data_IF_803969964135
#
_entry.id   IF_803969964135
#
_cell.length_a   1.000
_cell.length_b   1.000
_cell.length_c   1.000
_cell.angle_alpha   90.00
_cell.angle_beta   90.00
_cell.angle_gamma   90.00
#
_symmetry.space_group_name_H-M   'P 1'
#
loop_
_entity.id
_entity.type
_entity.pdbx_description
1 polymer ?
#
# COMPACT_ATOMS: atom_id res chain seq x y z
N UNK A 1 -10.06 23.14 -12.54
CA UNK A 1 -9.85 21.68 -11.49
C UNK A 1 -11.14 20.61 -12.07
N UNK A 2 -12.73 21.17 -11.88
CA UNK A 2 -13.49 20.06 -12.39
C UNK A 2 -12.97 19.54 -13.53
N UNK A 3 -13.22 20.25 -14.47
CA UNK A 3 -12.91 19.66 -15.97
C UNK A 3 -11.86 18.96 -16.22
N UNK A 4 -10.27 18.91 -15.49
CA UNK A 4 -9.49 17.97 -15.60
C UNK A 4 -10.07 16.74 -15.03
N UNK A 5 -10.62 16.75 -13.58
CA UNK A 5 -11.04 15.59 -13.22
C UNK A 5 -12.14 14.71 -13.83
N UNK A 6 -13.42 15.44 -14.84
CA UNK A 6 -13.92 14.97 -15.57
C UNK A 6 -13.59 14.33 -16.50
N UNK A 7 -12.46 14.64 -17.02
CA UNK A 7 -12.26 13.98 -18.43
C UNK A 7 -11.54 13.23 -18.17
N UNK A 8 -10.67 12.78 -17.18
CA UNK A 8 -9.90 12.13 -16.79
C UNK A 8 -10.45 11.12 -15.28
N UNK A 9 -11.42 11.07 -15.32
CA UNK A 9 -12.12 10.42 -14.02
C UNK A 9 -11.73 8.96 -14.05
N UNK A 10 -11.87 7.96 -14.57
CA UNK A 10 -11.59 6.65 -14.48
C UNK A 10 -10.28 6.28 -14.39
N UNK A 11 -9.09 6.84 -14.79
CA UNK A 11 -7.90 6.91 -14.23
C UNK A 11 -7.43 7.69 -13.29
N UNK A 12 -8.04 8.51 -12.47
CA UNK A 12 -7.95 8.94 -11.28
C UNK A 12 -8.59 8.19 -10.45
N UNK A 13 -9.89 7.64 -10.81
CA UNK A 13 -10.31 6.87 -9.50
C UNK A 13 -9.46 5.12 -9.42
N UNK A 14 -9.11 5.26 -10.56
CA UNK A 14 -7.73 3.90 -10.36
C UNK A 14 -7.00 4.35 -9.27
N UNK A 15 -6.26 5.14 -9.84
CA UNK A 15 -5.03 5.93 -9.06
C UNK A 15 -5.57 5.93 -7.23
N UNK A 16 -7.03 6.87 -6.92
CA UNK A 16 -7.20 6.48 -5.23
C UNK A 16 -7.98 5.19 -5.34
N UNK A 17 -8.41 4.77 -6.20
CA UNK A 17 -8.64 3.20 -5.50
C UNK A 17 -7.70 2.09 -4.86
N UNK A 18 -6.36 2.22 -6.15
CA UNK A 18 -5.07 1.21 -5.65
C UNK A 18 -4.49 1.85 -4.47
N UNK A 19 -4.61 2.96 -4.27
CA UNK A 19 -4.07 3.44 -3.06
C UNK A 19 -5.03 3.33 -1.76
N UNK A 20 -6.16 3.84 -1.79
CA UNK A 20 -7.16 3.36 -0.89
C UNK A 20 -7.11 1.43 -0.24
N UNK A 21 -7.14 0.62 -1.46
CA UNK A 21 -6.46 -0.29 -0.73
C UNK A 21 -5.63 -1.03 -0.97
N UNK A 22 -4.55 -0.30 -1.07
CA UNK A 22 -2.71 -0.54 -0.11
C UNK A 22 -3.12 -0.49 1.52
N UNK A 23 -4.28 -0.08 1.94
CA UNK A 23 -4.54 0.19 3.47
C UNK A 23 -4.32 -1.49 4.01
N UNK A 24 -4.85 -2.29 3.34
CA UNK A 24 -4.58 -4.05 3.76
C UNK A 24 -3.58 -4.42 4.33
N UNK A 25 -2.86 -3.67 3.48
CA UNK A 25 -1.19 -3.93 3.78
C UNK A 25 -0.06 -2.69 4.77
N UNK A 26 -1.15 -1.37 4.93
CA UNK A 26 -0.14 -0.53 6.24
C UNK A 26 -0.42 -0.80 7.59
N UNK A 27 0.54 -0.12 7.91
CA UNK A 27 1.37 -0.61 9.53
C UNK A 27 -0.48 -0.02 10.78
N UNK A 28 -1.03 1.16 10.31
CA UNK A 28 -2.04 1.28 10.71
C UNK A 28 -3.54 0.27 10.80
N UNK A 29 -3.35 -0.77 10.18
CA UNK A 29 -4.55 -1.50 9.55
C UNK A 29 -3.88 -3.17 10.06
N UNK A 30 -2.39 -3.63 9.97
CA UNK A 30 -1.96 -4.67 10.67
C UNK A 30 -1.61 -3.97 12.24
N UNK A 31 -1.60 -3.16 12.63
CA UNK A 31 -1.39 -3.22 14.12
C UNK A 31 -2.33 -3.17 14.93
N UNK A 32 -3.92 -3.14 14.44
CA UNK A 32 -5.21 -3.54 14.78
C UNK A 32 -5.05 -4.84 15.52
N UNK A 33 -4.67 -5.96 14.91
CA UNK A 33 -4.47 -7.31 14.94
C UNK A 33 -3.29 -7.45 15.84
N UNK A 34 -2.45 -6.65 16.20
CA UNK A 34 -1.27 -6.80 17.06
C UNK A 34 -1.57 -8.01 18.30
N UNK A 35 -2.35 -7.48 18.91
CA UNK A 35 -2.87 -8.12 20.16
C UNK A 35 -3.55 -9.90 20.18
N UNK A 36 -4.12 -9.46 19.28
CA UNK A 36 -4.54 -11.16 18.67
C UNK A 36 -3.25 -11.61 18.32
N UNK A 37 -2.79 -11.45 17.39
CA UNK A 37 -1.30 -12.17 17.18
C UNK A 37 -0.52 -12.55 18.64
N UNK A 38 -0.18 -11.76 19.05
CA UNK A 38 0.50 -11.73 20.22
C UNK A 38 0.20 -12.92 20.91
N UNK A 39 -1.06 -12.60 21.41
CA UNK A 39 -1.72 -13.63 22.28
C UNK A 39 -1.75 -14.89 21.64
N UNK A 40 -2.53 -15.01 20.54
CA UNK A 40 -2.51 -16.58 19.67
C UNK A 40 -1.22 -17.54 19.87
N UNK A 41 0.00 -16.83 19.34
CA UNK A 41 1.43 -16.98 18.72
C UNK A 41 2.23 -16.92 20.51
N UNK A 42 1.46 -16.32 21.75
CA UNK A 42 2.37 -16.31 23.10
C UNK A 42 3.64 -15.41 22.42
N UNK A 43 4.00 -14.07 21.74
CA UNK A 43 4.87 -13.33 21.38
C UNK A 43 4.87 -12.32 22.27
N UNK A 44 5.84 -11.88 22.49
CA UNK A 44 6.44 -10.57 23.44
C UNK A 44 6.10 -9.22 22.37
N UNK A 45 6.03 -7.92 22.81
CA UNK A 45 6.02 -7.29 21.92
C UNK A 45 7.53 -6.87 20.76
N UNK A 46 8.43 -6.70 21.87
CA UNK A 46 9.54 -7.19 21.27
C UNK A 46 9.60 -7.82 20.07
N UNK A 47 9.44 -8.83 20.15
CA UNK A 47 9.56 -10.11 19.11
C UNK A 47 8.71 -10.02 18.05
N UNK A 48 6.89 -9.08 18.15
CA UNK A 48 6.53 -9.15 17.28
C UNK A 48 6.81 -7.69 16.86
N UNK A 49 7.42 -7.14 17.51
CA UNK A 49 7.85 -5.99 16.42
C UNK A 49 9.19 -6.47 15.48
N UNK A 50 10.17 -7.37 16.48
CA UNK A 50 11.16 -7.84 15.43
C UNK A 50 10.92 -8.55 14.14
N UNK A 51 9.55 -9.28 14.52
CA UNK A 51 8.92 -9.98 12.78
C UNK A 51 8.55 -9.06 11.88
N UNK A 52 7.82 -8.16 12.65
CA UNK A 52 7.25 -7.25 11.47
C UNK A 52 8.36 -6.62 11.01
N UNK A 53 9.64 -6.05 11.69
CA UNK A 53 10.17 -5.15 10.83
C UNK A 53 11.00 -5.98 9.95
N UNK A 54 11.57 -7.39 10.29
CA UNK A 54 12.07 -8.03 9.17
C UNK A 54 11.32 -8.52 8.13
N UNK A 55 10.15 -8.91 8.11
CA UNK A 55 9.00 -8.78 7.31
C UNK A 55 9.34 -7.51 6.37
N UNK A 56 9.16 -6.37 7.09
CA UNK A 56 9.20 -4.87 6.39
C UNK A 56 10.04 -4.62 5.34
N UNK A 57 11.21 -5.13 6.67
CA UNK A 57 12.98 -5.15 5.46
C UNK A 57 13.13 -5.73 4.20
N UNK A 58 12.48 -6.92 4.28
CA UNK A 58 12.42 -7.93 2.87
C UNK A 58 11.23 -7.78 2.55
N UNK A 59 10.46 -6.91 2.43
CA UNK A 59 9.31 -6.39 1.36
C UNK A 59 9.31 -5.77 0.80
N UNK A 60 10.33 -4.80 1.36
CA UNK A 60 10.85 -3.36 0.49
C UNK A 60 12.60 -3.91 -0.18
N UNK A 61 13.16 -4.55 0.26
CA UNK A 61 14.24 -5.02 -0.65
C UNK A 61 13.25 -5.89 -1.94
N UNK A 62 12.12 -6.72 -2.27
CA UNK A 62 11.70 -6.90 -3.07
C UNK A 62 11.10 -6.37 -3.60
N UNK A 63 10.62 -5.26 -3.62
CA UNK A 63 9.57 -4.12 -4.37
C UNK A 63 10.40 -3.89 -5.24
N UNK A 64 12.31 -3.58 -5.05
CA UNK A 64 13.64 -3.24 -5.84
C UNK A 64 12.91 -3.88 -7.14
N UNK A 65 12.76 -5.05 -7.65
CA UNK A 65 12.63 -5.91 -8.67
C UNK A 65 11.57 -5.93 -8.57
N UNK A 66 10.24 -6.45 -8.33
CA UNK A 66 8.96 -6.39 -8.33
C UNK A 66 8.25 -5.29 -8.93
N UNK A 67 8.72 -3.88 -7.93
CA UNK A 67 8.29 -2.87 -8.61
C UNK A 67 8.47 -2.50 -10.53
N UNK A 68 9.80 -3.21 -10.73
CA UNK A 68 9.99 -2.74 -12.22
C UNK A 68 9.08 -3.59 -13.06
N UNK A 69 8.35 -4.81 -12.65
CA UNK A 69 7.71 -5.49 -13.53
C UNK A 69 6.30 -4.37 -14.29
N UNK A 70 6.35 -3.51 -13.67
CA UNK A 70 4.89 -1.97 -14.35
C UNK A 70 4.86 -1.81 -15.46
N UNK A 71 6.79 -1.75 -16.12
CA UNK A 71 7.00 -1.31 -16.97
C UNK A 71 7.14 -2.13 -17.92
N UNK A 72 7.07 -3.29 -17.63
CA UNK A 72 7.36 -4.85 -18.61
C UNK A 72 5.83 -5.33 -19.13
N UNK A 73 5.11 -5.21 -17.65
CA UNK A 73 3.75 -5.91 -18.25
C UNK A 73 2.55 -5.02 -17.73
N UNK A 74 1.45 -5.32 -18.76
CA UNK A 74 0.62 -4.60 -18.76
C UNK A 74 -0.22 -4.04 -17.66
N UNK A 75 -0.47 -2.80 -17.50
CA UNK A 75 -1.26 -1.87 -16.23
C UNK A 75 -2.14 -3.22 -15.58
N UNK A 76 -2.85 -3.63 -16.34
CA UNK A 76 -4.30 -4.46 -16.14
C UNK A 76 -3.72 -6.08 -15.41
N UNK A 77 -3.11 -6.43 -16.01
CA UNK A 77 -2.53 -7.73 -15.36
C UNK A 77 -1.88 -7.54 -14.28
N UNK A 78 -0.77 -6.62 -14.25
CA UNK A 78 0.18 -6.43 -12.88
C UNK A 78 -1.06 -6.10 -12.03
N UNK A 79 -2.05 -4.86 -12.01
CA UNK A 79 -2.72 -4.77 -11.41
C UNK A 79 -3.76 -6.12 -10.51
N UNK A 80 -3.86 -6.72 -11.27
CA UNK A 80 -5.03 -8.04 -11.18
C UNK A 80 -4.51 -9.10 -9.73
N UNK A 81 -3.05 -9.00 -10.62
CA UNK A 81 -1.77 -9.77 -9.92
C UNK A 81 -1.77 -9.30 -8.26
N UNK A 82 -1.43 -8.22 -8.52
CA UNK A 82 -1.19 -7.50 -7.03
C UNK A 82 -2.34 -7.64 -6.05
N UNK A 83 -4.14 -7.58 -6.81
CA UNK A 83 -4.98 -7.45 -5.93
C UNK A 83 -5.49 -9.21 -5.34
N UNK A 84 -4.90 -9.61 -6.11
CA UNK A 84 -5.47 -11.58 -6.48
C UNK A 84 -4.34 -11.97 -4.98
N UNK A 85 -2.92 -11.47 -5.26
CA UNK A 85 -1.86 -11.65 -4.42
C UNK A 85 -2.31 -11.34 -2.80
N UNK A 86 -2.69 -9.80 -2.53
CA UNK A 86 -3.53 -9.14 -1.34
C UNK A 86 -4.48 -10.15 -0.96
N UNK A 87 -5.46 -10.31 -1.63
CA UNK A 87 -6.81 -11.14 -1.36
C UNK A 87 -5.55 -12.94 -0.36
N UNK A 88 -5.48 -13.44 -1.23
CA UNK A 88 -4.65 -14.57 -1.14
C UNK A 88 -4.17 -14.64 0.37
N UNK A 89 -3.15 -13.58 0.30
CA UNK A 89 -2.21 -13.06 1.80
C UNK A 89 -3.60 -12.80 2.61
N UNK A 90 -4.43 -11.76 2.49
CA UNK A 90 -5.37 -11.60 3.58
C UNK A 90 -6.49 -13.06 4.13
N UNK A 91 -6.85 -14.10 3.32
CA UNK A 91 -7.10 -15.17 3.75
C UNK A 91 -6.23 -16.10 4.59
N UNK A 92 -4.85 -16.04 4.18
CA UNK A 92 -4.08 -16.81 4.76
C UNK A 92 -3.81 -15.78 6.08
N UNK A 93 -3.94 -15.03 6.56
CA UNK A 93 -3.65 -13.93 7.74
C UNK A 93 -4.85 -14.81 8.45
N UNK A 94 -5.96 -15.27 7.98
CA UNK A 94 -7.37 -15.79 8.70
C UNK A 94 -7.07 -17.45 9.11
N UNK A 95 -6.15 -18.30 8.45
CA UNK A 95 -6.06 -19.25 8.99
C UNK A 95 -4.47 -19.62 9.48
N UNK A 96 -3.96 -18.32 9.64
CA UNK A 96 -2.50 -18.43 10.33
C UNK A 96 -2.28 -19.22 11.46
N UNK A 97 -1.41 -20.18 12.07
CA UNK A 97 -1.59 -21.32 12.76
C UNK A 97 -0.47 -21.45 13.76
N UNK A 98 0.96 -20.42 12.80
CA UNK A 98 2.32 -20.89 13.59
C UNK A 98 3.00 -19.45 12.94
N UNK A 99 4.31 -19.03 14.03
CA UNK A 99 4.50 -17.64 13.68
C UNK A 99 5.26 -17.87 12.41
N UNK A 100 5.48 -18.83 12.09
CA UNK A 100 6.67 -19.04 10.30
C UNK A 100 5.75 -18.27 9.38
N UNK A 101 4.66 -18.71 9.37
CA UNK A 101 3.44 -18.56 8.43
C UNK A 101 3.05 -17.21 8.67
N UNK A 102 2.96 -16.32 10.30
CA UNK A 102 2.09 -14.98 10.17
C UNK A 102 3.56 -14.27 9.48
N UNK A 103 4.81 -14.55 9.84
CA UNK A 103 6.03 -13.45 9.59
C UNK A 103 6.13 -13.83 7.59
N UNK A 104 5.61 -14.80 6.69
CA UNK A 104 5.13 -14.87 5.32
C UNK A 104 4.03 -13.87 5.35
N UNK A 105 2.79 -14.10 5.91
CA UNK A 105 1.63 -13.34 6.00
C UNK A 105 2.06 -11.73 6.09
N UNK A 106 2.76 -11.37 7.60
CA UNK A 106 3.31 -10.00 7.24
C UNK A 106 4.05 -9.45 6.02
N UNK A 107 5.20 -10.33 5.96
CA UNK A 107 5.68 -10.50 4.70
C UNK A 107 5.08 -9.55 3.09
N UNK A 108 4.29 -10.49 3.02
CA UNK A 108 3.31 -10.06 1.75
C UNK A 108 2.28 -9.36 1.62
N UNK A 109 1.84 -9.18 3.03
CA UNK A 109 0.77 -7.91 3.06
C UNK A 109 1.43 -6.39 2.98
N UNK A 110 2.76 -6.71 3.51
CA UNK A 110 3.77 -5.35 3.50
C UNK A 110 3.97 -5.29 1.87
N UNK A 111 4.58 -6.33 1.47
CA UNK A 111 4.35 -6.61 -0.24
C UNK A 111 3.33 -5.67 -1.22
N UNK A 112 2.20 -6.52 -1.15
CA UNK A 112 1.02 -6.36 -2.07
C UNK A 112 0.51 -5.28 -1.71
N UNK A 113 0.07 -4.77 -0.59
CA UNK A 113 -0.82 -3.81 0.04
C UNK A 113 0.14 -2.40 -0.05
N UNK A 114 1.17 -2.24 0.86
CA UNK A 114 1.65 -1.09 1.17
C UNK A 114 2.73 -1.19 -0.32
N UNK A 115 3.33 -1.87 -0.35
CA UNK A 115 4.47 -1.96 -1.77
C UNK A 115 4.07 -1.95 -2.83
N UNK A 116 3.66 -2.95 -3.22
CA UNK A 116 3.26 -2.71 -4.69
C UNK A 116 2.41 -2.03 -5.31
N UNK A 117 0.92 -2.12 -4.26
CA UNK A 117 -0.50 -1.00 -4.79
C UNK A 117 0.42 0.53 -4.54
N UNK A 118 1.20 0.93 -3.75
CA UNK A 118 1.30 1.98 -3.20
C UNK A 118 2.10 2.88 -4.45
N UNK A 119 3.01 1.66 -4.54
CA UNK A 119 3.74 1.97 -6.25
C UNK A 119 3.32 2.40 -7.27
N UNK A 120 1.84 1.14 -7.55
CA UNK A 120 1.35 1.11 -8.63
C UNK A 120 0.33 2.47 -8.98
N UNK A 121 0.13 3.30 -7.75
CA UNK A 121 -1.18 4.42 -7.58
C UNK A 121 0.31 5.09 -7.90
N UNK A 122 0.98 5.91 -7.19
CA UNK A 122 1.88 6.68 -7.60
C UNK A 122 2.52 6.34 -9.12
N UNK A 123 3.16 5.54 -9.48
CA UNK A 123 3.58 5.46 -10.92
C UNK A 123 2.54 5.73 -12.23
N UNK A 124 1.46 5.36 -11.87
CA UNK A 124 0.77 5.72 -13.06
C UNK A 124 0.30 6.97 -13.02
N UNK A 125 -0.40 7.42 -11.86
CA UNK A 125 -0.38 8.90 -12.08
C UNK A 125 0.50 9.57 -12.37
N UNK A 126 1.91 9.59 -11.91
CA UNK A 126 3.25 10.29 -12.32
C UNK A 126 2.99 9.58 -14.02
N UNK A 127 2.78 8.83 -14.92
CA UNK A 127 2.95 8.04 -16.15
C UNK A 127 2.33 8.94 -16.98
N UNK A 128 1.02 8.91 -16.55
CA UNK A 128 -0.12 9.46 -17.69
C UNK A 128 -0.35 10.78 -17.64
N UNK A 129 0.15 11.63 -16.28
CA UNK A 129 -0.36 12.95 -16.01
C UNK A 129 1.05 13.88 -15.65
N UNK A 130 1.58 13.89 -17.00
CA UNK A 130 2.75 14.66 -16.99
C UNK A 130 2.83 15.84 -16.63
N UNK A 131 1.57 16.64 -17.34
CA UNK A 131 1.14 18.14 -16.68
C UNK A 131 0.96 18.87 -15.89
N UNK A 132 -0.49 17.35 -15.22
CA UNK A 132 -0.86 17.79 -13.98
C UNK A 132 -0.66 16.62 -13.24
N UNK A 133 0.60 16.08 -13.15
CA UNK A 133 1.15 15.47 -12.46
C UNK A 133 1.18 15.51 -10.79
N UNK A 134 1.08 17.18 -10.68
CA UNK A 134 1.20 17.19 -8.88
C UNK A 134 -0.58 16.69 -8.54
N UNK A 135 -1.72 17.03 -9.54
CA UNK A 135 -3.00 17.10 -9.23
C UNK A 135 -3.45 16.03 -8.76
N UNK A 136 -2.79 14.90 -10.15
CA UNK A 136 -3.21 13.52 -10.18
C UNK A 136 -2.67 12.68 -8.95
N UNK A 137 -1.53 12.98 -8.23
CA UNK A 137 -0.88 12.42 -7.29
C UNK A 137 -1.21 12.97 -5.97
N UNK A 138 -1.91 14.13 -5.92
CA UNK A 138 -2.90 14.51 -4.83
C UNK A 138 -3.97 13.53 -4.89
N UNK A 139 -4.80 13.96 -5.82
CA UNK A 139 -6.25 12.68 -5.82
C UNK A 139 -6.12 11.44 -5.34
N UNK A 140 -5.00 10.94 -6.06
CA UNK A 140 -4.83 9.56 -5.91
C UNK A 140 -4.44 9.43 -4.00
N UNK A 141 -3.35 10.20 -3.70
CA UNK A 141 -3.15 10.22 -2.27
C UNK A 141 -4.53 10.09 -1.72
N UNK A 142 -5.23 10.73 -1.60
CA UNK A 142 -6.57 10.87 -0.24
C UNK A 142 -6.88 9.91 -0.53
N UNK A 143 -6.40 8.88 -1.33
CA UNK A 143 -7.14 7.19 -1.12
C UNK A 143 -6.35 6.71 0.04
N UNK A 144 -5.25 6.83 0.19
CA UNK A 144 -4.06 7.04 1.46
C UNK A 144 -5.39 7.33 2.78
N UNK A 145 -5.30 8.34 3.02
CA UNK A 145 -5.59 9.23 4.15
C UNK A 145 -7.20 8.79 4.56
N UNK A 146 -8.58 8.44 2.94
CA UNK A 146 -9.45 7.38 3.49
C UNK A 146 -9.41 6.42 3.86
N UNK A 147 -8.19 5.33 3.55
CA UNK A 147 -8.07 4.03 4.03
C UNK A 147 -7.86 4.66 5.90
N UNK A 148 -6.62 5.19 5.46
CA UNK A 148 -6.15 5.83 7.16
C UNK A 148 -7.48 5.95 7.94
N UNK A 149 -8.22 6.48 7.84
CA UNK A 149 -9.39 7.45 8.66
C UNK A 149 -10.88 6.30 8.41
N UNK A 150 -10.92 5.22 7.25
CA UNK A 150 -12.02 4.44 7.99
C UNK A 150 -11.94 2.88 8.18
N UNK A 151 -10.19 2.54 7.65
CA UNK A 151 -9.81 1.00 7.92
C UNK A 151 -10.04 0.56 9.81
N UNK A 152 -9.47 1.57 10.06
CA UNK A 152 -9.58 1.83 11.94
C UNK A 152 -10.76 1.30 12.65
N UNK A 153 -11.63 2.17 12.05
CA UNK A 153 -12.73 2.30 12.33
C UNK A 153 -14.22 1.09 12.08
N UNK A 154 -14.13 0.78 10.64
CA UNK A 154 -14.33 -0.72 10.41
C UNK A 154 -13.93 -1.51 11.16
N UNK A 155 -12.85 -2.14 11.05
CA UNK A 155 -11.84 -3.19 11.34
C UNK A 155 -12.15 -3.33 13.24
N UNK A 156 -12.16 -2.16 13.85
CA UNK A 156 -12.54 -2.78 15.03
C UNK A 156 -13.75 -3.24 15.02
N UNK A 157 -15.16 -2.62 14.90
CA UNK A 157 -16.45 -3.07 14.79
C UNK A 157 -16.08 -4.69 14.45
N UNK A 158 -15.38 -5.07 13.43
CA UNK A 158 -15.75 -6.21 12.91
C UNK A 158 -14.83 -7.33 13.77
N UNK A 159 -13.76 -6.77 14.55
CA UNK A 159 -12.72 -7.64 15.44
C UNK A 159 -13.46 -7.83 16.66
N UNK A 160 -14.60 -6.89 16.95
CA UNK A 160 -15.20 -7.21 18.15
C UNK A 160 -16.73 -7.70 18.39
N UNK A 161 -17.35 -7.77 16.94
CA UNK A 161 -18.51 -8.16 16.45
C UNK A 161 -17.97 -10.30 16.11
N UNK A 162 -17.15 -10.58 15.57
CA UNK A 162 -17.24 -11.50 14.81
C UNK A 162 -15.54 -12.14 14.85
N UNK A 163 -14.31 -11.93 15.57
CA UNK A 163 -13.14 -12.25 15.67
C UNK A 163 -12.54 -12.06 14.29
N UNK A 164 -11.37 -11.98 15.06
CA UNK A 164 -9.91 -11.10 13.91
C UNK A 164 -9.78 -11.97 12.99
N UNK A 165 -10.11 -13.02 12.96
CA UNK A 165 -9.95 -14.46 11.92
C UNK A 165 -11.21 -13.91 11.34
N UNK A 166 -11.83 -14.13 11.08
CA UNK A 166 -13.54 -13.60 10.45
C UNK A 166 -13.34 -12.42 9.63
N UNK A 167 -12.54 -11.54 10.29
CA UNK A 167 -11.85 -9.95 9.77
C UNK A 167 -10.77 -10.02 8.47
N UNK A 168 -10.32 -10.88 8.91
CA UNK A 168 -9.14 -10.83 7.70
C UNK A 168 -10.44 -11.77 6.56
N UNK A 169 -10.88 -12.88 6.75
CA UNK A 169 -11.29 -14.10 5.54
C UNK A 169 -12.35 -12.56 4.86
N UNK A 170 -13.47 -11.84 5.59
CA UNK A 170 -14.35 -11.06 5.40
C UNK A 170 -13.53 -9.76 4.39
N UNK A 171 -12.12 -9.52 5.08
CA UNK A 171 -11.17 -8.68 3.79
C UNK A 171 -10.56 -9.09 2.63
N UNK A 172 -10.64 -10.70 2.63
CA UNK A 172 -10.11 -11.08 1.82
C UNK A 172 -10.93 -11.43 0.39
N UNK A 173 -12.24 -11.49 0.64
CA UNK A 173 -13.19 -11.75 -0.29
C UNK A 173 -13.94 -9.70 -0.51
N UNK A 174 -13.96 -9.34 0.29
CA UNK A 174 -14.07 -8.10 0.03
C UNK A 174 -12.88 -7.26 -1.17
N UNK A 175 -11.88 -7.65 -0.91
CA UNK A 175 -10.63 -7.06 -2.02
C UNK A 175 -10.62 -7.67 -3.21
N UNK A 176 -11.25 -9.22 -3.07
CA UNK A 176 -11.49 -9.33 -4.75
C UNK A 176 -13.06 -9.44 -5.27
N UNK A 177 -13.77 -9.41 -4.43
CA UNK A 177 -15.19 -8.63 -5.01
C UNK A 177 -15.66 -7.29 -5.09
N UNK A 178 -14.39 -6.01 -4.58
CA UNK A 178 -15.11 -5.04 -4.85
C UNK A 178 -13.71 -4.33 -5.45
N UNK A 179 -12.29 -4.54 -5.35
CA UNK A 179 -11.42 -4.31 -6.42
C UNK A 179 -11.28 -4.65 -6.93
N UNK A 180 -11.02 -5.96 -7.05
CA UNK A 180 -10.61 -7.09 -8.41
C UNK A 180 -11.64 -6.58 -8.93
N UNK A 181 -12.75 -6.70 -8.76
CA UNK A 181 -13.96 -6.50 -10.12
C UNK A 181 -13.87 -4.96 -10.20
N UNK A 182 -13.71 -3.79 -9.74
CA UNK A 182 -14.28 -2.68 -9.58
C UNK A 182 -12.81 -2.00 -11.00
N UNK A 183 -11.54 -2.53 -10.36
CA UNK A 183 -10.69 -1.95 -11.08
C UNK A 183 -10.07 -2.75 -12.65
N UNK A 184 -10.53 -4.06 -12.34
CA UNK A 184 -10.77 -5.04 -13.89
C UNK A 184 -11.62 -4.12 -15.09
N UNK A 185 -12.80 -3.85 -14.36
CA UNK A 185 -13.76 -2.75 -14.88
C UNK A 185 -13.55 -1.19 -15.49
N UNK A 186 -12.56 -0.51 -14.71
CA UNK A 186 -11.74 0.55 -14.99
C UNK A 186 -10.98 0.27 -15.92
N UNK A 187 -10.11 -0.86 -16.07
CA UNK A 187 -8.95 -1.17 -16.57
C UNK A 187 -9.40 -1.80 -18.07
N UNK A 188 -10.73 -1.88 -18.57
CA UNK A 188 -11.33 -2.86 -19.57
C UNK A 188 -11.07 -2.36 -20.79
N UNK A 189 -10.69 -0.60 -20.70
CA UNK A 189 -10.44 -0.05 -21.90
C UNK A 189 -8.95 0.17 -21.65
N UNK A 190 -7.89 -0.48 -22.48
CA UNK A 190 -6.66 -0.17 -22.33
C UNK A 190 -6.05 0.69 -22.97
N UNK A 191 -7.36 1.33 -23.59
CA UNK A 191 -6.70 3.13 -23.92
C UNK A 191 -7.02 4.64 -23.03
N UNK A 192 -6.08 4.51 -22.26
CA UNK A 192 -5.39 5.22 -21.67
C UNK A 192 -4.31 6.19 -22.60
N UNK A 193 -4.62 7.17 -23.37
CA UNK A 193 -4.00 7.69 -24.04
C UNK A 193 -3.11 8.46 -22.69
N UNK A 194 -1.59 8.62 -22.53
CA UNK A 194 -1.18 9.61 -22.14
C UNK A 194 -1.41 11.29 -22.35
N UNK A 195 -1.15 11.92 -21.59
CA UNK A 195 -1.85 13.65 -21.78
C UNK A 195 -0.51 14.12 -22.92
N UNK A 196 0.62 13.49 -23.59
CA UNK A 196 1.41 13.72 -24.20
C UNK A 196 2.23 12.38 -24.43
N UNK A 197 2.43 12.13 -26.07
CA UNK A 197 2.17 11.01 -26.61
C UNK A 197 3.50 10.53 -26.22
N UNK A 198 4.18 9.26 -26.15
CA UNK A 198 5.23 8.99 -25.90
C UNK A 198 6.36 9.10 -27.00
N UNK A 199 6.08 9.22 -28.19
CA UNK A 199 6.53 9.12 -29.47
C UNK A 199 7.04 10.58 -29.80
N UNK A 200 7.24 11.64 -28.82
CA UNK A 200 8.06 12.93 -28.92
C UNK A 200 9.07 13.25 -28.03
N UNK A 201 9.89 12.77 -27.27
CA UNK A 201 10.78 12.84 -25.87
C UNK A 201 11.79 11.92 -26.30
N UNK A 202 11.94 11.05 -27.23
CA UNK A 202 13.13 10.93 -27.76
C UNK A 202 14.15 12.17 -28.12
N UNK A 203 14.15 12.91 -28.22
CA UNK A 203 14.35 14.28 -29.16
C UNK A 203 14.82 15.63 -27.90
N UNK A 204 14.51 15.38 -26.93
CA UNK A 204 14.65 16.40 -25.68
C UNK A 204 15.57 15.72 -25.37
N UNK A 205 17.10 15.78 -25.01
CA UNK A 205 18.28 15.65 -24.32
C UNK A 205 17.91 15.79 -22.79
N UNK A 206 16.94 15.36 -21.95
CA UNK A 206 16.62 15.54 -20.79
C UNK A 206 17.51 14.57 -19.95
N UNK A 207 18.44 15.56 -18.82
CA UNK A 207 19.38 15.09 -17.87
C UNK A 207 18.82 13.73 -17.29
N UNK A 208 18.77 12.50 -17.71
CA UNK A 208 18.30 11.55 -16.87
C UNK A 208 18.85 10.86 -15.76
N UNK A 209 18.66 11.21 -14.59
CA UNK A 209 19.60 11.00 -13.37
C UNK A 209 19.70 9.77 -13.07
N UNK A 210 20.91 8.80 -13.41
CA UNK A 210 20.92 7.53 -12.86
C UNK A 210 21.23 6.88 -11.52
N UNK A 211 20.87 6.03 -10.92
CA UNK A 211 20.58 5.51 -9.31
C UNK A 211 22.32 6.33 -8.90
N UNK A 212 23.27 6.31 -9.23
CA UNK A 212 24.77 6.30 -9.20
C UNK A 212 24.81 7.89 -9.17
N UNK A 213 24.48 8.53 -9.84
CA UNK A 213 24.64 9.91 -10.14
C UNK A 213 24.02 10.60 -8.65
N UNK A 214 22.44 10.00 -8.05
CA UNK A 214 21.38 10.41 -7.24
C UNK A 214 22.79 9.89 -5.90
N UNK A 215 22.94 8.88 -5.84
CA UNK A 215 23.92 8.46 -4.55
C UNK A 215 25.28 9.05 -4.82
N UNK A 216 25.86 9.94 -5.45
CA UNK A 216 26.96 10.36 -5.01
C UNK A 216 26.44 12.05 -4.98
N UNK A 217 25.26 12.62 -5.39
CA UNK A 217 25.13 14.08 -4.77
C UNK A 217 24.89 14.22 -3.39
N UNK A 218 25.68 15.18 -2.50
CA UNK A 218 25.90 15.28 -1.02
C UNK A 218 24.00 15.86 -0.74
N UNK A 219 23.35 16.74 -1.31
CA UNK A 219 22.20 17.00 -1.59
C UNK A 219 21.00 16.05 -1.20
N UNK A 220 21.30 14.41 -1.78
CA UNK A 220 20.26 13.40 -1.61
C UNK A 220 20.29 13.33 0.09
N UNK A 221 21.56 13.44 0.15
CA UNK A 221 22.02 12.66 1.65
C UNK A 221 21.47 14.01 2.90
N UNK A 222 21.53 14.99 2.58
CA UNK A 222 20.77 16.08 3.47
C UNK A 222 19.33 15.69 3.39
N UNK A 223 18.45 15.65 2.29
CA UNK A 223 17.16 15.32 2.64
C UNK A 223 16.82 14.12 2.92
N UNK A 224 17.67 13.26 3.15
CA UNK A 224 17.44 11.62 3.61
C UNK A 224 16.98 11.53 4.94
N UNK A 225 17.55 12.26 5.56
CA UNK A 225 16.82 12.22 7.28
C UNK A 225 15.69 12.94 7.30
N UNK A 226 15.20 13.75 6.56
CA UNK A 226 13.79 14.59 7.08
C UNK A 226 13.11 13.26 6.73
N UNK A 227 13.11 13.24 5.10
CA UNK A 227 12.13 12.25 4.89
C UNK A 227 11.59 10.86 5.53
N UNK A 228 13.45 10.48 6.20
CA UNK A 228 13.00 9.23 6.85
C UNK A 228 12.63 9.65 8.68
N UNK A 229 12.40 10.36 8.88
CA UNK A 229 12.21 10.82 9.76
C UNK A 229 10.51 11.22 10.28
N UNK A 230 9.58 11.80 9.35
CA UNK A 230 8.58 11.33 9.06
C UNK A 230 7.83 10.12 8.95
N UNK A 231 8.33 9.55 8.24
CA UNK A 231 7.95 8.14 8.06
C UNK A 231 8.21 7.03 9.21
N UNK A 232 9.26 6.91 9.77
CA UNK A 232 9.57 6.42 10.90
C UNK A 232 9.06 6.59 12.13
N UNK A 233 8.69 8.02 12.55
CA UNK A 233 7.77 8.81 13.44
C UNK A 233 6.74 7.99 13.88
N UNK A 234 5.69 8.35 12.14
CA UNK A 234 4.53 8.08 11.94
C UNK A 234 4.38 6.41 12.37
N UNK A 235 4.83 5.77 11.23
CA UNK A 235 5.23 4.30 11.43
C UNK A 235 4.95 3.71 13.24
N UNK A 236 6.27 4.33 13.62
CA UNK A 236 6.45 3.89 14.97
C UNK A 236 5.42 3.89 15.93
N UNK A 237 4.81 5.09 15.73
CA UNK A 237 2.86 5.84 16.53
C UNK A 237 1.83 4.60 16.08
N UNK A 238 2.26 4.55 14.66
CA UNK A 238 0.36 4.05 14.44
C UNK A 238 1.07 1.93 14.81
N UNK A 239 2.32 1.51 14.91
CA UNK A 239 2.40 0.11 14.86
C UNK A 239 2.24 0.22 16.47
N UNK A 240 2.48 0.94 17.64
CA UNK A 240 2.35 0.72 18.83
C UNK A 240 0.63 1.41 19.36
N UNK A 241 0.10 1.78 18.46
CA UNK A 241 -1.04 2.52 19.27
C UNK A 241 -1.89 1.96 19.82
N UNK A 242 -2.65 0.20 19.76
CA UNK A 242 -3.13 -0.07 20.10
C UNK A 242 -2.33 -0.59 21.80
N UNK A 243 -1.03 -0.96 21.73
CA UNK A 243 -0.62 -1.04 23.49
C UNK A 243 -0.33 0.04 23.98
N UNK A 244 -0.40 1.37 23.37
CA UNK A 244 -0.41 2.36 23.91
C UNK A 244 -1.72 2.60 24.89
N UNK A 245 -2.75 2.94 23.73
CA UNK A 245 -4.47 2.28 24.34
C UNK A 245 -4.13 1.58 25.60
N UNK A 246 -4.50 0.28 25.64
CA UNK A 246 -4.17 -0.81 26.73
C UNK A 246 -3.13 -0.07 27.61
N UNK A 247 -2.23 0.44 27.57
CA UNK A 247 -1.05 0.98 29.21
C UNK A 247 -2.24 1.88 29.59
N UNK A 248 -2.55 2.97 28.65
CA UNK A 248 -3.25 4.08 29.86
C UNK A 248 -5.10 3.60 29.51
N UNK A 249 -5.04 2.27 29.69
CA UNK A 249 -7.06 1.61 29.58
C UNK A 249 -7.96 2.82 28.98
N UNK A 250 -7.33 2.97 27.39
CA UNK A 250 -8.59 3.95 26.58
C UNK A 250 -9.12 2.69 25.90
N UNK A 251 -10.67 3.29 25.70
CA UNK A 251 -11.32 2.32 25.06
C UNK A 251 -11.03 1.86 23.77
N UNK A 252 -11.07 1.32 22.83
CA UNK A 252 -10.75 0.75 21.42
C UNK A 252 -12.01 1.77 20.59
N UNK A 253 -12.98 2.29 21.65
CA UNK A 253 -13.96 2.98 20.19
C UNK A 253 -14.27 4.38 21.31
#
# INVERSE_FOLDING_TARGET
MINFVYKNSNLLIFGFLIAFASGFGQTFFISLFSEDFRETFNLSNTQFGSLYSIATILSALTIIWAGKLIDTVSLKKYTLTIVLGLSITCFFAGVVFNVVLLFFVIYFLRLFGQGLMGHTSRTTMARYFKANRGKALAISGFGFSFGEMIYPFVVVILILSFGWRITWFSSSIFIILFFGIFLWYLLRKDNFQSETGFENEQNQNLFSWRRRDVLKDFKFYLYLPLTLFMSFTVTGFLFHQVFIGQLNNWSMI
#
